data_IF_136608986702
#
_entry.id   IF_136608986702
#
_cell.length_a   1.000
_cell.length_b   1.000
_cell.length_c   1.000
_cell.angle_alpha   90.00
_cell.angle_beta   90.00
_cell.angle_gamma   90.00
#
_symmetry.space_group_name_H-M   'P 1'
#
loop_
_entity.id
_entity.type
_entity.pdbx_description
1 polymer ?
#
# COMPACT_ATOMS: atom_id res chain seq x y z
N UNK A 1 -7.45 -28.94 9.11
CA UNK A 1 -6.85 -27.82 8.43
C UNK A 1 -7.88 -26.98 7.52
N UNK A 2 -7.82 -26.10 7.54
CA UNK A 2 -8.59 -25.06 6.44
C UNK A 2 -8.30 -25.30 5.02
N UNK A 3 -7.51 -25.73 4.97
CA UNK A 3 -7.22 -26.25 3.18
C UNK A 3 -7.37 -27.57 3.34
N UNK A 4 -7.82 -28.15 4.45
CA UNK A 4 -7.55 -29.72 4.05
C UNK A 4 -8.93 -30.60 3.58
N UNK A 5 -9.87 -30.01 2.41
CA UNK A 5 -9.79 -30.74 1.01
C UNK A 5 -10.28 -29.28 -0.08
N UNK A 6 -9.42 -29.69 -0.86
CA UNK A 6 -10.38 -29.79 -2.15
C UNK A 6 -11.22 -29.97 -2.55
N UNK A 7 -11.93 -30.78 -1.81
CA UNK A 7 -13.51 -31.56 -2.17
C UNK A 7 -14.57 -30.52 -1.12
N UNK A 8 -14.19 -29.72 -0.34
CA UNK A 8 -15.38 -28.87 0.40
C UNK A 8 -15.98 -28.12 -0.21
N UNK A 9 -15.10 -27.60 -1.21
CA UNK A 9 -15.32 -26.62 -2.65
C UNK A 9 -15.89 -27.26 -3.61
N UNK A 10 -17.50 -27.23 -4.06
CA UNK A 10 -17.79 -28.48 -4.80
C UNK A 10 -16.94 -28.36 -6.23
N UNK A 11 -17.01 -29.50 -6.60
CA UNK A 11 -16.35 -29.51 -7.91
C UNK A 11 -17.38 -29.52 -8.79
N UNK A 12 -17.21 -28.16 -9.42
CA UNK A 12 -18.02 -27.45 -10.80
C UNK A 12 -17.56 -28.01 -11.94
N UNK A 13 -18.39 -28.72 -12.42
CA UNK A 13 -18.17 -29.42 -13.71
C UNK A 13 -18.07 -28.73 -14.57
N UNK A 14 -17.62 -29.35 -15.96
CA UNK A 14 -17.76 -28.65 -17.02
C UNK A 14 -18.66 -27.75 -17.52
N UNK A 15 -20.06 -28.07 -17.23
CA UNK A 15 -21.18 -27.29 -17.36
C UNK A 15 -21.78 -26.44 -16.57
N UNK A 16 -20.83 -26.18 -15.75
CA UNK A 16 -21.00 -24.82 -14.88
C UNK A 16 -19.84 -24.01 -15.19
N UNK A 17 -18.92 -24.39 -15.98
CA UNK A 17 -18.06 -23.36 -16.50
C UNK A 17 -18.26 -22.26 -17.28
N UNK A 18 -19.62 -23.10 -18.38
CA UNK A 18 -19.86 -22.21 -19.44
C UNK A 18 -21.23 -21.73 -18.84
N UNK A 19 -21.87 -21.58 -17.57
CA UNK A 19 -22.86 -20.79 -17.31
C UNK A 19 -21.94 -19.52 -16.30
N UNK A 20 -20.77 -19.61 -16.01
CA UNK A 20 -19.91 -18.94 -15.17
C UNK A 20 -19.46 -17.96 -16.23
N UNK A 21 -18.83 -18.40 -17.49
CA UNK A 21 -19.04 -17.44 -18.77
C UNK A 21 -20.00 -16.79 -19.12
N UNK A 22 -21.50 -17.71 -19.32
CA UNK A 22 -22.49 -16.46 -19.88
C UNK A 22 -22.65 -15.50 -18.36
N UNK A 23 -22.62 -15.48 -17.12
CA UNK A 23 -22.42 -14.35 -16.32
C UNK A 23 -21.57 -13.88 -16.55
N UNK A 24 -20.32 -13.96 -16.80
CA UNK A 24 -19.85 -13.01 -16.94
C UNK A 24 -19.38 -11.77 -17.96
N UNK A 25 -20.22 -12.58 -19.14
CA UNK A 25 -20.68 -11.83 -20.35
C UNK A 25 -21.79 -10.87 -20.21
N UNK A 26 -22.41 -11.30 -19.43
CA UNK A 26 -23.71 -10.05 -18.62
C UNK A 26 -23.35 -9.11 -17.47
N UNK A 27 -22.30 -9.37 -16.79
CA UNK A 27 -20.78 -8.40 -15.98
C UNK A 27 -20.76 -7.30 -16.91
N UNK A 28 -20.38 -8.12 -18.24
CA UNK A 28 -18.97 -7.41 -18.89
C UNK A 28 -20.11 -5.94 -19.55
N UNK A 29 -21.10 -6.85 -20.29
CA UNK A 29 -22.18 -5.66 -20.90
C UNK A 29 -22.35 -5.00 -20.11
N UNK A 30 -23.05 -5.01 -18.65
CA UNK A 30 -23.71 -4.05 -17.83
C UNK A 30 -22.46 -3.12 -17.30
N UNK A 31 -21.15 -3.49 -16.96
CA UNK A 31 -20.05 -2.57 -16.57
C UNK A 31 -19.38 -1.57 -17.74
N UNK A 32 -19.70 -2.17 -18.93
CA UNK A 32 -19.23 -1.73 -20.23
C UNK A 32 -17.51 -2.03 -20.35
N UNK A 33 -17.24 -3.18 -19.73
CA UNK A 33 -15.58 -4.00 -19.70
C UNK A 33 -15.72 -4.87 -21.01
N UNK A 34 -14.28 -4.52 -20.83
CA UNK A 34 -13.96 -6.39 -21.58
C UNK A 34 -12.93 -6.98 -20.89
N UNK A 35 -12.67 -7.76 -20.39
CA UNK A 35 -11.70 -8.91 -19.44
C UNK A 35 -10.76 -9.27 -20.58
N UNK A 36 -10.08 -9.63 -20.56
CA UNK A 36 -9.00 -10.64 -21.15
C UNK A 36 -8.70 -12.24 -20.76
N UNK A 37 -8.55 -13.13 -21.21
CA UNK A 37 -8.34 -14.34 -20.70
C UNK A 37 -7.54 -14.55 -19.41
N UNK A 38 -6.98 -13.91 -18.89
CA UNK A 38 -6.20 -14.37 -17.61
C UNK A 38 -7.05 -13.43 -16.73
N UNK A 39 -7.91 -12.42 -16.70
CA UNK A 39 -8.89 -12.12 -15.74
C UNK A 39 -9.58 -12.99 -16.09
N UNK A 40 -10.68 -13.08 -16.94
CA UNK A 40 -11.92 -14.03 -16.92
C UNK A 40 -11.33 -15.66 -16.56
N UNK A 41 -10.42 -16.14 -16.69
CA UNK A 41 -9.72 -17.18 -15.84
C UNK A 41 -9.57 -16.92 -14.27
N UNK A 42 -9.31 -15.72 -13.76
CA UNK A 42 -9.36 -15.35 -12.37
C UNK A 42 -10.61 -15.85 -11.91
N UNK A 43 -11.36 -14.83 -12.07
CA UNK A 43 -13.17 -14.95 -11.85
C UNK A 43 -13.64 -16.92 -12.20
N UNK A 44 -13.32 -17.58 -13.14
CA UNK A 44 -13.73 -18.80 -12.92
C UNK A 44 -12.53 -19.65 -12.00
N UNK A 45 -11.70 -19.32 -11.52
CA UNK A 45 -10.69 -19.98 -10.78
C UNK A 45 -11.39 -19.88 -9.14
N UNK A 46 -11.41 -18.12 -9.01
CA UNK A 46 -12.12 -17.58 -7.60
C UNK A 46 -13.36 -18.37 -7.55
N UNK A 47 -14.58 -18.94 -7.97
CA UNK A 47 -15.85 -19.95 -8.33
C UNK A 47 -15.34 -21.19 -8.43
N UNK A 48 -14.19 -21.25 -8.57
CA UNK A 48 -13.92 -23.02 -8.53
C UNK A 48 -13.24 -23.57 -7.20
N UNK A 49 -12.78 -22.54 -6.85
CA UNK A 49 -11.26 -23.06 -5.76
C UNK A 49 -11.95 -22.15 -4.51
N UNK A 50 -11.08 -23.07 -3.42
CA UNK A 50 -11.34 -22.86 -1.83
C UNK A 50 -10.44 -21.29 -1.85
N UNK A 51 -9.05 -21.30 -2.11
CA UNK A 51 -7.96 -20.52 -1.98
C UNK A 51 -7.37 -20.10 -3.63
N UNK A 52 -7.32 -18.95 -3.96
CA UNK A 52 -7.11 -18.24 -4.77
C UNK A 52 -6.03 -17.22 -4.80
N UNK A 53 -5.13 -17.17 -5.27
CA UNK A 53 -3.89 -16.16 -5.43
C UNK A 53 -4.06 -15.63 -7.08
N UNK A 54 -4.14 -13.78 -6.75
CA UNK A 54 -4.32 -13.21 -8.19
C UNK A 54 -2.72 -12.39 -7.77
N UNK A 55 -1.43 -12.04 -8.94
CA UNK A 55 -0.54 -11.77 -8.59
C UNK A 55 -0.48 -10.86 -10.26
N UNK A 56 0.24 -10.24 -9.92
CA UNK A 56 0.18 -9.07 -11.00
C UNK A 56 0.98 -7.88 -11.14
N UNK A 57 1.74 -6.85 -11.82
CA UNK A 57 2.26 -5.46 -11.75
C UNK A 57 1.16 -4.38 -11.83
N UNK A 58 1.94 -3.46 -11.80
CA UNK A 58 0.80 -1.77 -12.32
C UNK A 58 0.54 -2.10 -14.04
N UNK A 59 -0.60 -1.43 -14.00
CA UNK A 59 -1.41 -1.64 -15.03
C UNK A 59 -1.78 -3.01 -15.59
N UNK A 60 -2.01 -4.11 -14.90
CA UNK A 60 -2.67 -5.52 -14.95
C UNK A 60 -3.89 -5.71 -15.07
N UNK A 61 -5.01 -4.80 -14.47
CA UNK A 61 -5.97 -5.01 -13.98
C UNK A 61 -6.50 -5.19 -13.23
N UNK A 62 -5.47 -5.84 -12.14
CA UNK A 62 -5.99 -6.43 -10.85
C UNK A 62 -7.02 -5.93 -10.15
N UNK A 63 -7.52 -4.65 -10.19
CA UNK A 63 -8.21 -3.82 -9.61
C UNK A 63 -10.07 -3.90 -10.61
N UNK A 64 -9.82 -4.17 -11.89
CA UNK A 64 -10.76 -4.41 -12.43
C UNK A 64 -11.09 -6.27 -12.31
N UNK A 65 -10.27 -6.93 -12.24
CA UNK A 65 -10.46 -8.39 -11.51
C UNK A 65 -11.19 -8.46 -10.48
N UNK A 66 -10.80 -7.89 -9.37
CA UNK A 66 -11.56 -7.99 -7.88
C UNK A 66 -12.90 -7.09 -8.34
N UNK A 67 -13.28 -6.17 -8.77
CA UNK A 67 -14.01 -5.74 -9.18
C UNK A 67 -15.30 -6.47 -9.67
N UNK A 68 -14.85 -7.16 -10.66
CA UNK A 68 -15.92 -8.27 -11.57
C UNK A 68 -15.57 -9.59 -10.79
N UNK A 69 -14.71 -10.23 -9.88
CA UNK A 69 -15.18 -11.07 -9.05
C UNK A 69 -16.09 -10.74 -8.01
N UNK A 70 -16.03 -9.70 -7.37
CA UNK A 70 -17.22 -9.25 -6.22
C UNK A 70 -18.69 -9.18 -7.26
N UNK A 71 -18.69 -8.24 -8.07
CA UNK A 71 -20.08 -8.31 -8.78
C UNK A 71 -20.69 -9.92 -9.56
N UNK A 72 -19.70 -10.75 -9.28
CA UNK A 72 -20.28 -11.99 -9.73
C UNK A 72 -20.67 -12.64 -8.56
N UNK A 73 -20.04 -12.35 -7.26
CA UNK A 73 -20.55 -12.96 -6.08
C UNK A 73 -21.59 -12.49 -5.79
N UNK A 74 -21.65 -11.29 -5.52
CA UNK A 74 -23.22 -10.36 -4.85
C UNK A 74 -24.23 -10.20 -5.88
N UNK A 75 -24.13 -11.00 -7.17
CA UNK A 75 -25.24 -11.22 -8.34
C UNK A 75 -25.87 -13.11 -7.49
N UNK A 76 -24.60 -13.82 -6.99
CA UNK A 76 -25.39 -14.78 -6.76
C UNK A 76 -25.88 -14.73 -4.98
N UNK A 77 -26.17 -13.55 -4.46
CA UNK A 77 -26.35 -13.39 -3.45
C UNK A 77 -25.39 -14.31 -2.20
N UNK A 78 -24.38 -14.06 -2.55
CA UNK A 78 -23.15 -14.19 -1.34
C UNK A 78 -22.50 -12.95 -0.56
N UNK A 79 -22.66 -13.28 0.78
CA UNK A 79 -21.61 -12.58 1.44
C UNK A 79 -19.97 -12.16 1.27
N UNK A 80 -19.70 -10.92 1.26
CA UNK A 80 -18.46 -11.01 1.20
C UNK A 80 -17.83 -9.67 1.76
N UNK A 81 -16.74 -10.19 1.91
CA UNK A 81 -15.84 -9.16 3.08
C UNK A 81 -14.25 -8.56 2.23
N UNK A 82 -14.02 -7.76 2.53
CA UNK A 82 -13.28 -6.74 1.65
C UNK A 82 -11.98 -6.88 2.98
N UNK A 83 -10.92 -6.89 2.78
CA UNK A 83 -9.43 -5.89 3.77
C UNK A 83 -8.48 -6.05 3.02
N UNK A 84 -7.62 -4.98 3.37
CA UNK A 84 -6.14 -4.78 2.97
C UNK A 84 -5.51 -4.63 4.13
N UNK A 85 -4.37 -4.55 4.20
CA UNK A 85 -3.26 -4.76 5.50
C UNK A 85 -2.90 -3.00 5.98
N UNK A 86 -3.75 -2.48 5.43
CA UNK A 86 -3.57 -0.76 6.24
C UNK A 86 -4.71 -0.15 5.47
N UNK A 87 -4.96 1.15 6.05
CA UNK A 87 -6.21 1.62 5.82
C UNK A 87 -5.75 2.10 4.71
N UNK A 88 -4.85 2.80 4.63
CA UNK A 88 -4.94 3.20 3.02
C UNK A 88 -5.68 2.34 2.00
N UNK A 89 -5.04 1.26 2.02
CA UNK A 89 -4.93 0.50 0.83
C UNK A 89 -6.39 -0.21 1.03
N UNK A 90 -7.20 -0.26 2.60
CA UNK A 90 -8.64 -0.66 2.49
C UNK A 90 -9.29 0.83 1.77
N UNK A 91 -8.83 1.77 2.17
CA UNK A 91 -9.87 3.14 1.72
C UNK A 91 -9.42 3.14 0.22
N UNK A 92 -8.53 2.39 -0.54
CA UNK A 92 -8.25 3.05 -1.96
C UNK A 92 -9.05 1.75 -2.73
N UNK A 93 -8.87 0.12 -1.54
CA UNK A 93 -10.23 -0.53 -2.40
C UNK A 93 -11.53 -0.35 -2.47
N UNK A 94 -11.90 0.41 -1.46
CA UNK A 94 -13.19 0.86 -1.14
C UNK A 94 -13.71 1.86 -2.52
N UNK A 95 -12.76 3.06 -3.17
CA UNK A 95 -13.01 3.72 -3.41
C UNK A 95 -12.51 3.21 -5.27
N UNK A 96 -11.75 2.20 -5.44
CA UNK A 96 -12.06 1.63 -6.65
C UNK A 96 -12.81 0.70 -6.95
N UNK A 97 -13.09 -0.26 -6.17
CA UNK A 97 -14.55 -1.43 -6.35
C UNK A 97 -15.62 -0.49 -6.11
N UNK A 98 -15.99 0.32 -5.20
CA UNK A 98 -16.91 0.96 -4.88
C UNK A 98 -17.58 0.41 -3.82
N UNK A 99 -16.99 -1.21 -3.06
CA UNK A 99 -17.75 -1.90 -1.98
C UNK A 99 -16.81 -1.75 -0.82
N UNK A 100 -17.44 -1.34 0.55
CA UNK A 100 -16.77 -1.55 1.81
C UNK A 100 -15.36 -2.28 1.91
N UNK A 101 -14.78 -1.58 2.06
CA UNK A 101 -13.26 -2.40 2.81
C UNK A 101 -12.62 -1.84 3.93
N UNK A 102 -12.20 -3.06 4.62
CA UNK A 102 -11.65 -2.13 6.25
C UNK A 102 -10.18 -3.47 6.22
N UNK A 103 -9.66 -2.37 7.21
CA UNK A 103 -8.30 -3.16 6.90
C UNK A 103 -7.83 -4.69 7.98
N UNK A 104 -7.44 -5.24 7.91
CA UNK A 104 -7.46 -7.30 8.65
C UNK A 104 -7.21 -7.24 9.81
N UNK A 105 -6.60 -6.19 10.11
CA UNK A 105 -7.04 -5.97 12.07
C UNK A 105 -8.29 -5.60 12.80
N UNK A 106 -8.99 -4.90 11.46
CA UNK A 106 -10.77 -4.30 12.04
C UNK A 106 -11.34 -5.85 11.80
N UNK A 107 -11.01 -6.34 10.33
CA UNK A 107 -11.80 -7.59 10.00
C UNK A 107 -11.61 -8.63 10.90
N UNK A 108 -10.73 -8.57 11.72
CA UNK A 108 -10.72 -9.76 13.07
C UNK A 108 -10.68 -8.82 14.11
N UNK A 109 -11.25 -7.68 13.90
CA UNK A 109 -12.21 -7.46 15.65
C UNK A 109 -10.53 -7.23 16.77
N UNK A 110 -9.43 -6.42 16.24
CA UNK A 110 -8.48 -6.99 16.99
C UNK A 110 -8.72 -5.47 18.59
N UNK A 111 -8.67 -6.35 19.66
CA UNK A 111 -8.80 -5.79 21.22
C UNK A 111 -7.29 -5.33 21.68
N UNK A 112 -7.24 -4.29 22.50
CA UNK A 112 -6.13 -3.71 22.80
C UNK A 112 -5.00 -3.07 21.80
N UNK A 113 -4.22 -2.48 22.65
CA UNK A 113 -3.17 -1.84 21.96
C UNK A 113 -1.85 -3.00 22.03
N UNK A 114 -1.61 -3.37 21.21
CA UNK A 114 -0.53 -4.18 20.85
C UNK A 114 0.65 -3.69 21.49
N UNK A 115 0.89 -2.67 20.73
CA UNK A 115 2.01 -1.71 21.52
C UNK A 115 2.51 -1.48 22.82
N UNK A 116 1.36 -1.65 23.49
CA UNK A 116 1.48 -1.36 24.91
C UNK A 116 2.24 -2.89 25.86
N UNK A 117 2.14 -3.74 25.11
CA UNK A 117 2.89 -5.16 25.49
C UNK A 117 1.55 -5.50 26.21
N UNK A 118 0.03 -5.42 25.99
CA UNK A 118 -0.87 -6.60 26.10
C UNK A 118 -1.02 -7.12 24.75
N UNK A 119 -1.32 -8.14 25.04
CA UNK A 119 -1.05 -9.31 24.05
C UNK A 119 -2.39 -9.28 23.94
N UNK A 120 -2.63 -8.35 22.14
CA UNK A 120 -3.66 -7.77 21.29
C UNK A 120 -3.99 -8.82 20.50
N UNK A 121 -5.65 -9.36 21.42
CA UNK A 121 -6.58 -10.66 21.08
C UNK A 121 -7.09 -10.26 20.13
N UNK A 122 -7.29 -11.26 18.91
CA UNK A 122 -8.30 -10.66 17.65
C UNK A 122 -9.69 -11.75 18.31
N UNK A 123 -11.09 -11.14 18.66
CA UNK A 123 -12.19 -11.96 18.57
C UNK A 123 -12.57 -12.43 17.78
N UNK A 124 -11.95 -12.14 16.82
CA UNK A 124 -12.72 -13.27 15.32
C UNK A 124 -11.30 -14.40 15.60
N UNK A 125 -11.54 -15.52 15.70
CA UNK A 125 -10.77 -16.44 16.09
C UNK A 125 -12.05 -17.84 15.27
N UNK A 126 -11.00 -19.06 15.88
CA UNK A 126 -11.78 -20.48 15.47
C UNK A 126 -12.80 -20.91 16.53
N UNK A 127 -13.47 -20.14 17.46
CA UNK A 127 -14.90 -20.10 18.12
C UNK A 127 -15.18 -18.96 17.68
N UNK A 128 -14.72 -17.68 17.34
CA UNK A 128 -15.70 -16.92 17.06
C UNK A 128 -15.46 -16.55 15.38
N UNK A 129 -15.68 -17.03 14.24
CA UNK A 129 -15.36 -17.13 12.82
C UNK A 129 -15.85 -16.00 12.42
N UNK A 130 -15.32 -15.62 11.02
CA UNK A 130 -16.45 -14.16 10.42
C UNK A 130 -16.82 -14.84 9.47
N UNK A 131 -18.38 -14.64 9.13
CA UNK A 131 -19.57 -15.20 8.75
C UNK A 131 -19.36 -14.32 7.44
N UNK A 132 -19.03 -15.13 6.13
CA UNK A 132 -18.71 -14.95 4.85
C UNK A 132 -18.70 -15.50 4.13
N UNK A 133 -19.18 -15.25 3.01
CA UNK A 133 -18.94 -17.04 1.86
C UNK A 133 -17.63 -16.57 0.88
N UNK A 134 -17.56 -15.33 0.71
CA UNK A 134 -16.19 -14.88 0.59
C UNK A 134 -14.97 -13.89 1.01
N UNK A 135 -13.90 -13.84 1.05
CA UNK A 135 -12.91 -12.73 1.75
C UNK A 135 -11.92 -12.54 0.81
N UNK A 136 -12.11 -11.70 0.13
CA UNK A 136 -11.00 -10.93 -0.61
C UNK A 136 -10.00 -9.71 0.30
N UNK A 137 -8.83 -10.40 0.12
CA UNK A 137 -7.51 -9.62 0.88
C UNK A 137 -6.54 -8.94 -0.22
N UNK A 138 -6.40 -7.97 -0.59
CA UNK A 138 -5.59 -6.89 -1.41
C UNK A 138 -4.49 -6.37 -0.52
N UNK A 139 -3.55 -5.86 -1.38
CA UNK A 139 -1.67 -5.45 -0.90
C UNK A 139 -1.27 -6.87 -0.41
N UNK A 140 -1.29 -8.39 -0.78
CA UNK A 140 -0.91 -9.35 0.18
C UNK A 140 0.26 -9.29 0.54
N UNK A 141 1.73 -8.67 -0.35
CA UNK A 141 2.89 -8.74 -0.50
C UNK A 141 3.44 -8.14 1.33
N UNK A 142 2.25 -7.08 1.77
CA UNK A 142 2.71 -6.30 2.82
C UNK A 142 1.96 -7.47 4.18
N UNK A 143 1.50 -8.65 4.24
CA UNK A 143 1.20 -9.28 5.16
C UNK A 143 1.85 -10.78 5.74
N UNK A 144 2.17 -10.05 6.97
CA UNK A 144 3.23 -11.08 7.69
C UNK A 144 2.32 -12.17 7.94
N UNK A 145 3.50 -13.24 8.94
CA UNK A 145 2.85 -15.00 8.77
C UNK A 145 1.92 -14.74 10.10
N UNK A 146 2.38 -13.99 10.91
CA UNK A 146 1.16 -13.68 12.24
C UNK A 146 0.19 -13.31 12.05
N UNK A 147 -0.22 -12.09 11.07
CA UNK A 147 -1.59 -11.84 10.88
C UNK A 147 -2.20 -12.85 9.42
N UNK A 148 -1.11 -13.58 8.61
CA UNK A 148 -1.72 -14.67 8.14
C UNK A 148 -2.08 -16.02 8.92
N UNK A 149 -1.95 -16.04 9.72
CA UNK A 149 -2.32 -16.98 10.92
C UNK A 149 -3.55 -16.37 11.40
N UNK A 150 -3.52 -15.33 11.61
CA UNK A 150 -4.52 -14.83 12.67
C UNK A 150 -5.98 -15.31 11.79
N UNK A 151 -5.48 -14.36 10.49
CA UNK A 151 -6.83 -14.50 9.15
C UNK A 151 -7.56 -15.75 8.84
N UNK A 152 -6.10 -16.67 8.78
CA UNK A 152 -7.34 -17.99 8.68
C UNK A 152 -7.88 -18.64 9.70
N UNK A 153 -7.35 -18.64 10.82
CA UNK A 153 -8.28 -19.02 12.60
C UNK A 153 -9.38 -18.29 12.58
N UNK A 154 -9.81 -17.58 11.78
CA UNK A 154 -11.21 -16.84 11.41
C UNK A 154 -11.64 -17.19 10.64
N UNK A 155 -11.42 -17.90 9.80
CA UNK A 155 -11.91 -18.41 8.88
C UNK A 155 -12.80 -19.86 8.50
N UNK A 156 -13.97 -19.94 8.37
CA UNK A 156 -14.80 -21.01 8.11
C UNK A 156 -14.31 -21.74 6.93
N UNK A 157 -14.16 -23.61 7.30
CA UNK A 157 -14.75 -24.40 6.23
C UNK A 157 -16.22 -23.85 5.12
N UNK A 158 -15.67 -23.93 3.88
CA UNK A 158 -16.53 -23.71 2.82
C UNK A 158 -16.70 -22.02 2.16
N UNK A 159 -15.67 -21.25 3.27
CA UNK A 159 -15.59 -19.84 2.67
C UNK A 159 -14.19 -19.68 1.82
N UNK A 160 -14.94 -18.85 0.72
CA UNK A 160 -13.77 -18.54 0.08
C UNK A 160 -12.36 -17.61 -0.03
N UNK A 161 -11.45 -17.88 -0.18
CA UNK A 161 -10.06 -16.69 0.27
C UNK A 161 -9.63 -16.52 -1.43
N UNK A 162 -9.68 -15.46 -1.38
CA UNK A 162 -8.89 -14.60 -2.94
C UNK A 162 -7.96 -13.88 -1.89
N UNK A 163 -7.00 -14.43 -2.21
CA UNK A 163 -5.65 -13.30 -2.29
C UNK A 163 -4.94 -12.72 -3.32
N UNK A 164 -4.83 -11.50 -3.04
CA UNK A 164 -4.25 -10.69 -4.19
C UNK A 164 -3.32 -9.33 -4.11
N UNK A 165 -2.23 -9.16 -4.40
CA UNK A 165 -1.21 -9.02 -4.73
C UNK A 165 -0.11 -8.49 -5.93
N UNK A 166 0.94 -8.00 -5.23
CA UNK A 166 2.16 -7.74 -6.10
C UNK A 166 3.49 -8.28 -5.57
N UNK A 167 3.59 -9.74 -6.05
CA UNK A 167 4.50 -10.90 -5.37
C UNK A 167 6.18 -9.65 -5.81
N UNK A 168 6.38 -9.02 -6.73
CA UNK A 168 7.64 -8.34 -6.70
C UNK A 168 7.77 -6.99 -5.93
N UNK A 169 6.72 -6.35 -5.09
CA UNK A 169 6.76 -5.30 -4.56
C UNK A 169 7.78 -5.77 -3.07
N UNK A 170 7.93 -5.01 -2.44
CA UNK A 170 8.74 -5.47 -0.84
C UNK A 170 8.09 -6.00 0.13
N UNK A 171 8.24 -6.92 0.34
CA UNK A 171 7.69 -8.09 1.69
C UNK A 171 7.30 -6.84 2.93
N UNK A 172 6.13 -7.75 3.77
CA UNK A 172 6.01 -7.49 4.50
C UNK A 172 6.85 -6.70 5.75
N UNK A 173 7.15 -6.08 6.53
CA UNK A 173 7.86 -5.30 7.36
C UNK A 173 8.20 -6.82 8.51
N UNK A 174 7.26 -7.36 8.91
CA UNK A 174 6.82 -8.29 9.41
C UNK A 174 7.62 -9.54 8.83
N UNK A 175 7.62 -10.76 10.21
CA UNK A 175 8.66 -11.50 9.57
C UNK A 175 7.57 -12.46 8.15
N UNK A 176 8.54 -13.75 7.18
CA UNK A 176 8.10 -14.53 6.42
C UNK A 176 7.57 -13.46 5.35
N UNK A 177 7.84 -13.65 3.85
CA UNK A 177 7.46 -13.60 2.66
C UNK A 177 6.14 -14.38 2.45
N UNK A 178 5.02 -14.22 2.81
CA UNK A 178 3.84 -15.37 2.80
C UNK A 178 2.85 -14.95 1.31
N UNK A 179 2.94 -14.63 0.90
CA UNK A 179 2.75 -14.31 -0.64
C UNK A 179 3.48 -15.08 -1.46
N UNK A 180 4.67 -15.24 -1.49
CA UNK A 180 5.67 -15.53 -2.19
C UNK A 180 5.63 -17.02 -1.86
N UNK A 181 5.75 -17.44 -0.56
CA UNK A 181 6.18 -18.52 -0.13
C UNK A 181 4.65 -19.81 -0.63
N UNK A 182 3.70 -18.91 -0.68
CA UNK A 182 2.48 -19.43 -1.21
C UNK A 182 2.39 -19.37 -2.18
N UNK A 183 2.49 -18.92 -3.15
CA UNK A 183 3.30 -19.05 -4.39
C UNK A 183 3.97 -19.86 -5.13
N UNK A 184 5.47 -19.76 -4.22
CA UNK A 184 6.48 -20.87 -4.94
C UNK A 184 6.21 -22.21 -3.92
N UNK A 185 5.26 -22.44 -3.59
CA UNK A 185 4.68 -23.90 -3.21
C UNK A 185 4.34 -24.76 -4.19
N UNK A 186 3.63 -23.86 -5.70
CA UNK A 186 3.47 -24.63 -6.29
C UNK A 186 1.47 -25.79 -5.65
N UNK A 187 1.50 -25.33 -4.65
CA UNK A 187 0.22 -25.97 -4.33
C UNK A 187 -1.25 -25.57 -4.62
N UNK A 188 -1.14 -24.43 -4.29
CA UNK A 188 -2.26 -23.97 -4.83
C UNK A 188 -2.63 -22.70 -5.91
N UNK A 189 -4.25 -22.78 -6.41
CA UNK A 189 -4.17 -21.70 -7.82
C UNK A 189 -3.66 -20.64 -8.09
N UNK A 190 -2.85 -20.04 -9.22
CA UNK A 190 -2.63 -18.76 -9.34
C UNK A 190 -2.68 -18.56 -10.26
N UNK A 191 -3.39 -17.45 -10.51
CA UNK A 191 -3.43 -16.38 -11.37
C UNK A 191 -2.49 -15.01 -11.76
N UNK A 192 -1.80 -15.44 -12.56
CA UNK A 192 -0.56 -14.14 -12.97
C UNK A 192 -1.62 -13.12 -14.19
N UNK A 193 -1.92 -11.72 -13.46
CA UNK A 193 -1.51 -11.07 -14.80
C UNK A 193 -0.55 -10.17 -15.05
N UNK A 194 -0.42 -10.44 -16.21
CA UNK A 194 0.55 -10.10 -17.32
C UNK A 194 0.42 -8.72 -18.13
N UNK A 195 -0.58 -8.60 -18.78
CA UNK A 195 -1.13 -8.52 -19.56
C UNK A 195 -1.25 -6.76 -19.21
N UNK A 196 -0.29 -6.15 -19.83
CA UNK A 196 -0.71 -4.27 -19.52
C UNK A 196 -1.59 -4.03 -20.20
N UNK A 197 -2.70 -3.29 -19.97
CA UNK A 197 -3.87 -2.63 -21.04
C UNK A 197 -3.24 -1.34 -21.03
N UNK A 198 -4.22 -1.05 -22.86
CA UNK A 198 -3.73 0.18 -23.32
C UNK A 198 -4.03 1.28 -22.81
N UNK A 199 -4.48 1.61 -22.15
CA UNK A 199 -4.10 3.10 -21.38
C UNK A 199 -3.05 3.05 -20.24
N UNK A 200 -2.47 2.08 -19.67
CA UNK A 200 -1.47 1.42 -18.84
C UNK A 200 -0.19 1.93 -19.67
N UNK A 201 0.03 1.19 -20.99
CA UNK A 201 0.71 1.11 -21.97
C UNK A 201 1.24 1.95 -22.60
N UNK A 202 0.49 3.29 -22.11
CA UNK A 202 1.00 4.75 -22.48
C UNK A 202 2.00 5.32 -21.43
N UNK A 203 1.60 4.61 -20.39
CA UNK A 203 2.63 5.32 -19.09
C UNK A 203 4.19 4.69 -18.92
N UNK A 204 5.32 5.39 -19.14
CA UNK A 204 7.06 4.92 -18.88
C UNK A 204 6.98 4.77 -17.42
N UNK A 205 6.07 5.57 -16.55
CA UNK A 205 5.98 4.67 -15.33
C UNK A 205 5.56 2.83 -15.22
N UNK A 206 5.09 2.46 -16.42
CA UNK A 206 4.23 0.84 -15.84
C UNK A 206 5.58 0.70 -16.43
N UNK A 207 6.03 0.96 -17.88
CA UNK A 207 6.88 0.24 -18.81
C UNK A 207 7.65 -0.03 -17.93
N UNK A 208 8.30 1.29 -17.31
CA UNK A 208 9.97 0.86 -16.86
C UNK A 208 9.45 0.35 -15.63
N UNK A 209 8.98 0.32 -15.12
CA UNK A 209 8.49 -0.84 -13.61
C UNK A 209 8.09 -2.29 -14.40
N UNK A 210 7.80 -2.42 -15.24
CA UNK A 210 8.23 -4.31 -15.96
C UNK A 210 9.40 -3.94 -15.91
N UNK A 211 10.10 -3.33 -16.84
CA UNK A 211 11.77 -3.72 -17.33
C UNK A 211 12.34 -4.07 -15.84
N UNK A 212 12.15 -2.88 -14.65
CA UNK A 212 13.24 -2.80 -13.94
C UNK A 212 12.92 -4.19 -13.10
N UNK A 213 11.18 -4.80 -13.07
CA UNK A 213 11.05 -6.23 -12.47
C UNK A 213 11.93 -7.10 -12.93
N UNK A 214 12.36 -7.13 -14.11
CA UNK A 214 12.04 -7.98 -15.03
C UNK A 214 13.83 -7.74 -15.22
N UNK A 215 14.41 -6.64 -14.84
CA UNK A 215 16.26 -6.58 -14.79
C UNK A 215 16.22 -5.90 -16.19
N UNK A 216 15.63 -5.50 -16.93
CA UNK A 216 15.93 -5.17 -18.83
C UNK A 216 16.22 -3.56 -18.92
N UNK A 217 16.82 -3.36 -19.70
CA UNK A 217 17.45 -1.79 -19.79
C UNK A 217 16.38 -0.67 -19.84
N UNK A 218 16.48 0.15 -18.76
CA UNK A 218 15.64 1.48 -19.35
C UNK A 218 16.70 2.41 -19.67
N UNK A 219 16.01 3.11 -20.33
CA UNK A 219 16.27 4.55 -21.16
C UNK A 219 15.84 5.86 -20.08
N UNK A 220 16.98 6.14 -19.87
CA UNK A 220 16.92 7.29 -18.39
C UNK A 220 16.98 8.67 -19.03
N UNK A 221 17.60 8.51 -20.06
CA UNK A 221 17.17 10.36 -21.46
C UNK A 221 16.57 9.77 -21.85
N UNK A 222 15.37 8.92 -22.10
CA UNK A 222 14.26 9.27 -22.96
C UNK A 222 13.46 10.25 -22.29
N UNK A 223 12.85 11.12 -23.34
CA UNK A 223 12.07 12.60 -22.98
C UNK A 223 10.86 11.42 -22.55
N UNK A 224 10.68 11.53 -21.59
CA UNK A 224 8.99 11.24 -21.02
C UNK A 224 7.89 12.00 -20.10
N UNK A 225 6.94 12.05 -20.05
CA UNK A 225 5.93 12.71 -19.61
C UNK A 225 5.64 12.56 -18.31
N UNK A 226 5.68 11.17 -17.87
CA UNK A 226 5.88 10.60 -16.51
C UNK A 226 6.78 9.69 -15.35
N UNK A 227 7.70 10.01 -16.80
CA UNK A 227 9.27 9.14 -16.00
C UNK A 227 10.20 9.54 -16.19
N UNK A 228 11.06 10.65 -15.15
CA UNK A 228 11.70 11.66 -15.54
C UNK A 228 13.05 11.04 -14.43
N UNK A 229 14.17 11.19 -14.93
CA UNK A 229 15.77 11.36 -14.45
C UNK A 229 16.51 12.66 -14.86
N UNK A 230 16.45 13.37 -13.53
CA UNK A 230 17.39 14.22 -13.68
C UNK A 230 18.95 14.07 -12.80
N UNK A 231 19.87 13.86 -13.66
CA UNK A 231 21.14 13.75 -13.09
C UNK A 231 22.01 15.14 -12.76
N UNK A 232 22.40 14.39 -11.26
CA UNK A 232 23.11 15.44 -9.86
C UNK A 232 24.29 14.36 -9.71
N UNK A 233 25.08 14.59 -9.34
CA UNK A 233 26.61 13.85 -8.86
C UNK A 233 26.87 14.00 -7.35
N UNK A 234 26.12 15.00 -6.69
CA UNK A 234 26.15 15.39 -5.27
C UNK A 234 25.41 15.69 -4.57
N UNK A 235 25.36 15.48 -3.05
CA UNK A 235 24.16 15.23 -2.02
C UNK A 235 23.57 16.94 -2.73
N UNK A 236 23.99 18.10 -2.04
CA UNK A 236 23.87 19.15 -2.18
C UNK A 236 22.67 19.59 -3.59
N UNK A 237 23.33 19.17 -4.40
CA UNK A 237 22.54 19.63 -6.14
C UNK A 237 21.60 19.06 -5.87
N UNK A 238 21.49 17.67 -5.50
CA UNK A 238 20.19 16.57 -5.42
C UNK A 238 19.08 17.09 -4.92
N UNK A 239 19.69 18.01 -3.53
CA UNK A 239 18.41 18.32 -2.35
C UNK A 239 18.13 19.64 -3.70
N UNK A 240 18.85 20.32 -3.51
CA UNK A 240 18.78 21.74 -4.70
C UNK A 240 17.39 21.33 -5.87
N UNK A 241 17.83 20.27 -6.56
CA UNK A 241 17.05 20.66 -7.94
C UNK A 241 15.99 19.60 -7.12
N UNK A 242 15.99 18.70 -5.88
CA UNK A 242 14.38 17.87 -5.41
C UNK A 242 13.53 19.38 -4.94
N UNK A 243 14.09 20.36 -4.55
CA UNK A 243 13.64 21.59 -3.73
C UNK A 243 12.66 22.33 -4.79
N UNK A 244 13.37 22.71 -5.98
CA UNK A 244 12.89 23.28 -6.87
C UNK A 244 11.52 22.20 -7.86
N UNK A 245 11.98 21.14 -7.58
CA UNK A 245 10.85 20.14 -8.79
C UNK A 245 9.86 20.21 -7.70
N UNK A 246 9.35 19.58 -6.00
CA UNK A 246 8.31 19.98 -5.39
C UNK A 246 7.99 21.59 -5.10
N UNK A 247 8.21 22.19 -5.25
CA UNK A 247 7.88 23.87 -4.95
C UNK A 247 7.45 24.32 -6.19
N UNK A 248 7.83 23.93 -7.10
CA UNK A 248 7.63 25.01 -8.17
C UNK A 248 7.42 24.10 -9.34
N UNK A 249 7.48 22.96 -9.80
CA UNK A 249 7.47 21.99 -11.06
C UNK A 249 6.56 21.47 -11.29
N UNK A 250 6.87 20.43 -10.10
CA UNK A 250 5.50 19.43 -10.21
C UNK A 250 3.99 19.38 -9.92
N UNK A 251 3.61 20.61 -8.73
CA UNK A 251 2.41 20.72 -8.39
C UNK A 251 1.30 20.98 -9.79
N UNK A 252 1.85 21.89 -10.34
CA UNK A 252 1.33 22.92 -11.69
C UNK A 252 1.26 21.42 -12.81
N UNK A 253 2.39 20.41 -12.43
CA UNK A 253 2.85 19.31 -13.48
C UNK A 253 1.51 18.42 -13.69
N UNK A 254 1.22 17.71 -12.36
CA UNK A 254 0.16 17.00 -11.90
C UNK A 254 -0.77 17.53 -11.69
N UNK A 255 -0.71 18.56 -11.57
CA UNK A 255 -2.48 19.04 -10.61
C UNK A 255 -3.03 18.52 -9.53
N UNK A 256 -2.05 18.90 -8.81
CA UNK A 256 -1.62 18.72 -6.80
C UNK A 256 -1.15 19.45 -6.62
N UNK A 257 -1.72 19.83 -5.04
CA UNK A 257 -0.64 20.54 -4.06
C UNK A 257 0.90 19.83 -3.50
N UNK A 258 1.55 20.91 -3.05
CA UNK A 258 2.66 20.49 -2.86
C UNK A 258 3.15 19.78 -2.03
N UNK A 259 2.12 19.65 -0.48
CA UNK A 259 1.81 18.53 0.12
C UNK A 259 1.24 16.91 -0.27
N UNK A 260 1.27 17.18 -1.75
CA UNK A 260 0.99 15.67 -2.28
C UNK A 260 1.75 15.08 -3.00
N UNK A 261 2.91 16.22 -3.12
CA UNK A 261 4.49 15.49 -3.75
C UNK A 261 4.99 14.99 -2.49
N UNK A 262 5.57 13.75 -3.16
CA UNK A 262 5.96 12.79 -1.88
C UNK A 262 7.54 12.39 -2.46
N UNK A 263 8.32 12.94 -1.33
CA UNK A 263 9.82 12.39 -1.21
C UNK A 263 9.72 10.69 -0.63
N UNK A 264 10.34 9.87 -1.82
CA UNK A 264 10.65 8.61 -1.05
C UNK A 264 12.35 8.26 -1.51
N UNK A 265 12.86 7.61 0.16
CA UNK A 265 14.18 7.34 0.35
C UNK A 265 14.44 6.30 0.49
N UNK A 266 15.85 4.68 0.16
CA UNK A 266 16.10 3.98 0.58
C UNK A 266 16.04 3.90 2.21
N UNK A 267 17.00 5.36 3.31
CA UNK A 267 17.21 5.55 4.20
C UNK A 267 16.71 5.96 5.19
N UNK A 268 16.60 5.87 6.46
CA UNK A 268 16.07 6.50 7.35
C UNK A 268 17.27 7.75 7.61
N UNK A 269 18.40 6.99 7.86
CA UNK A 269 20.06 7.70 8.66
C UNK A 269 20.42 8.25 7.07
N UNK A 270 21.49 9.51 6.90
CA UNK A 270 22.35 9.24 6.78
C UNK A 270 22.24 10.87 5.18
N UNK A 271 22.98 10.99 4.64
CA UNK A 271 23.10 12.29 3.52
C UNK A 271 22.10 12.58 2.89
N UNK A 272 21.23 11.63 2.25
CA UNK A 272 19.58 11.80 1.76
C UNK A 272 18.88 11.26 2.56
N UNK A 273 18.69 10.84 3.67
CA UNK A 273 17.90 9.60 4.47
C UNK A 273 17.18 10.71 5.25
N UNK A 274 15.84 10.09 5.46
CA UNK A 274 14.42 10.73 5.98
C UNK A 274 14.75 12.25 6.95
N UNK A 275 15.55 11.66 8.38
CA UNK A 275 15.78 12.46 9.22
C UNK A 275 16.52 14.01 8.49
N UNK A 276 17.30 13.93 7.62
CA UNK A 276 18.33 15.35 7.22
C UNK A 276 17.04 15.62 6.16
N UNK A 277 16.21 15.16 5.09
CA UNK A 277 15.36 15.31 3.81
C UNK A 277 14.73 16.33 4.76
N UNK A 278 13.46 15.54 5.95
CA UNK A 278 12.72 16.09 6.50
C UNK A 278 12.72 17.77 7.15
N UNK A 279 14.23 17.69 7.90
CA UNK A 279 14.64 18.94 8.46
C UNK A 279 14.87 19.92 7.28
N UNK A 280 15.93 19.44 5.97
CA UNK A 280 15.75 20.41 5.43
C UNK A 280 14.38 20.50 4.38
N UNK A 281 13.72 19.81 4.26
CA UNK A 281 12.07 20.04 3.43
C UNK A 281 11.50 20.96 3.80
N UNK A 282 11.48 20.72 5.58
CA UNK A 282 10.47 21.69 6.56
C UNK A 282 10.86 23.34 6.29
N UNK A 283 11.90 23.14 6.59
CA UNK A 283 13.01 24.78 6.47
C UNK A 283 12.38 25.68 5.00
N UNK A 284 12.39 24.62 4.12
CA UNK A 284 11.83 25.71 2.80
C UNK A 284 10.22 25.34 2.37
N UNK A 285 9.91 24.06 2.78
CA UNK A 285 8.46 24.49 2.24
C UNK A 285 7.56 25.28 3.51
N UNK A 286 7.74 24.79 4.62
CA UNK A 286 6.94 25.49 5.79
C UNK A 286 8.19 26.01 6.56
N UNK A 287 8.40 27.23 6.63
CA UNK A 287 10.02 28.10 7.00
C UNK A 287 9.05 28.42 8.07
N UNK A 288 9.69 29.17 9.27
CA UNK A 288 9.69 29.37 10.05
C UNK A 288 9.78 31.17 10.22
N UNK A 289 7.95 31.27 10.76
CA UNK A 289 7.42 32.05 10.45
C UNK A 289 6.80 32.84 12.23
N UNK A 290 7.06 34.50 11.93
CA UNK A 290 6.06 35.22 13.76
C UNK A 290 4.87 34.45 14.05
N UNK A 291 4.13 34.53 12.54
CA UNK A 291 2.79 33.96 12.95
C UNK A 291 2.57 32.26 13.35
N UNK A 292 3.49 31.57 13.04
CA UNK A 292 3.16 30.03 13.62
C UNK A 292 3.88 29.61 14.54
N UNK A 293 3.00 29.46 15.37
CA UNK A 293 4.03 28.43 17.00
C UNK A 293 4.52 26.95 16.59
N UNK A 294 5.75 27.21 17.59
CA UNK A 294 6.46 25.30 17.16
C UNK A 294 6.31 25.36 18.63
N UNK A 295 6.67 23.57 18.80
CA UNK A 295 6.44 22.81 19.41
C UNK A 295 8.34 21.77 19.27
N UNK A 296 9.00 22.32 20.08
CA UNK A 296 10.16 21.64 20.53
C UNK A 296 9.48 20.35 20.79
N UNK A 297 10.60 19.12 19.72
CA UNK A 297 11.07 17.81 20.23
C UNK A 297 12.22 17.24 20.25
N UNK A 298 12.40 16.26 21.21
CA UNK A 298 13.83 15.60 21.28
C UNK A 298 14.42 15.37 19.99
N UNK A 299 14.16 15.42 19.11
CA UNK A 299 15.17 15.12 17.46
C UNK A 299 14.65 16.01 16.11
N UNK A 300 13.19 16.92 16.82
CA UNK A 300 12.84 17.78 15.37
C UNK A 300 12.15 18.90 16.47
N UNK A 301 11.55 20.10 15.30
CA UNK A 301 11.06 20.85 15.64
C UNK A 301 9.45 20.93 14.90
N UNK A 302 8.08 20.75 15.65
CA UNK A 302 6.52 20.29 15.09
C UNK A 302 6.47 22.07 15.00
N UNK A 303 6.00 22.73 13.93
CA UNK A 303 5.61 24.00 13.24
C UNK A 303 4.14 23.77 12.67
N UNK A 304 3.21 24.74 13.22
CA UNK A 304 1.59 24.60 12.30
C UNK A 304 2.07 24.79 10.79
N UNK A 305 1.45 24.23 9.90
CA UNK A 305 1.56 24.22 8.55
C UNK A 305 2.63 22.56 8.58
N UNK A 306 3.15 22.08 9.30
CA UNK A 306 3.74 20.95 8.76
C UNK A 306 3.06 19.41 8.39
N UNK A 307 3.62 18.75 7.16
CA UNK A 307 3.58 17.68 6.83
C UNK A 307 3.60 16.57 8.23
N UNK A 308 2.62 15.61 8.50
CA UNK A 308 3.18 15.03 9.42
C UNK A 308 2.67 13.18 9.01
N UNK A 309 2.84 12.61 9.75
CA UNK A 309 2.33 10.58 9.10
C UNK A 309 2.26 10.26 11.17
N UNK A 310 1.24 9.94 11.20
CA UNK A 310 1.10 8.59 12.35
C UNK A 310 2.22 7.64 12.41
N UNK A 311 3.15 7.22 13.15
CA UNK A 311 3.93 6.04 13.12
C UNK A 311 3.28 4.95 14.13
N UNK A 312 2.62 5.32 15.09
CA UNK A 312 1.82 4.25 15.76
C UNK A 312 0.38 4.35 15.73
N UNK A 313 -0.35 3.13 15.99
CA UNK A 313 -1.63 2.56 15.70
C UNK A 313 -2.50 3.29 17.27
N UNK A 314 -3.42 4.15 16.74
CA UNK A 314 -3.90 4.70 18.39
C UNK A 314 -5.23 4.42 18.09
N UNK A 315 -6.34 3.32 18.35
CA UNK A 315 -7.47 3.04 18.37
C UNK A 315 -8.57 3.89 19.24
N UNK A 316 -7.72 4.07 20.38
CA UNK A 316 -9.03 5.25 21.18
C UNK A 316 -8.75 6.67 20.81
N UNK A 317 -7.70 7.39 19.83
CA UNK A 317 -7.76 8.78 19.88
C UNK A 317 -9.10 8.91 19.41
N UNK A 318 -9.65 9.69 19.71
CA UNK A 318 -10.92 10.59 18.76
C UNK A 318 -10.77 11.77 17.87
N UNK A 319 -11.26 11.18 16.58
CA UNK A 319 -11.48 12.16 15.68
C UNK A 319 -12.90 12.44 15.36
N UNK A 320 -13.14 14.13 15.01
CA UNK A 320 -14.04 14.65 14.00
C UNK A 320 -13.77 15.56 12.84
N UNK A 321 -14.92 15.12 12.37
CA UNK A 321 -15.21 15.67 10.72
C UNK A 321 -15.85 16.86 11.03
N UNK A 322 -15.45 18.20 10.58
CA UNK A 322 -15.57 19.22 10.11
C UNK A 322 -16.70 19.84 9.43
N UNK A 323 -17.61 20.83 9.32
CA UNK A 323 -18.24 21.02 8.19
C UNK A 323 -17.89 22.29 7.46
N UNK A 324 -18.60 22.88 6.50
CA UNK A 324 -18.39 24.12 6.25
C UNK A 324 -17.83 25.63 6.93
N UNK A 325 -18.62 25.35 8.58
CA UNK A 325 -18.54 26.26 9.68
C UNK A 325 -18.03 25.75 10.86
N UNK A 326 -17.19 25.02 10.60
CA UNK A 326 -16.31 24.18 12.04
C UNK A 326 -17.23 23.29 12.81
N UNK A 327 -17.96 23.00 12.29
CA UNK A 327 -18.82 22.51 13.15
C UNK A 327 -18.44 20.46 12.73
N UNK A 328 -18.91 20.12 13.96
CA UNK A 328 -18.79 18.74 13.80
C UNK A 328 -19.68 18.01 13.09
N UNK A 329 -19.49 17.51 11.97
CA UNK A 329 -20.63 16.89 11.43
C UNK A 329 -20.31 15.05 11.41
N UNK A 330 -19.62 14.79 11.84
CA UNK A 330 -19.41 13.30 12.14
C UNK A 330 -17.77 13.08 13.17
N UNK A 331 -17.99 12.01 13.97
CA UNK A 331 -16.82 11.43 15.18
C UNK A 331 -16.76 10.20 15.31
N UNK A 332 -15.50 9.50 15.51
CA UNK A 332 -15.14 8.71 15.57
C UNK A 332 -14.21 8.29 16.30
N UNK A 333 -13.12 7.13 16.19
CA UNK A 333 -11.93 6.82 16.95
C UNK A 333 -11.21 5.90 16.50
N UNK A 334 -9.68 6.14 16.37
CA UNK A 334 -8.49 5.45 15.68
C UNK A 334 -7.90 6.57 15.09
N UNK A 335 -6.78 6.55 14.86
CA UNK A 335 -5.59 6.49 13.57
C UNK A 335 -5.03 5.86 13.11
N UNK A 336 -4.23 5.63 12.20
CA UNK A 336 -3.67 4.45 11.70
C UNK A 336 -2.45 4.60 11.52
N UNK A 337 -1.12 3.51 11.73
CA UNK A 337 0.15 3.79 11.58
C UNK A 337 0.28 4.13 9.63
N UNK A 338 0.43 4.76 9.40
CA UNK A 338 0.92 5.41 7.87
C UNK A 338 -0.19 7.05 7.42
N UNK A 339 -1.58 7.16 8.16
CA UNK A 339 -2.17 8.31 7.70
C UNK A 339 -1.25 9.86 8.21
N UNK A 340 -1.50 10.59 6.64
CA UNK A 340 -0.54 12.00 6.80
C UNK A 340 -1.74 12.68 7.08
N UNK A 341 -1.20 13.63 7.51
CA UNK A 341 -1.53 14.92 8.02
C UNK A 341 -1.17 16.22 8.18
N UNK A 342 -1.88 17.35 8.19
CA UNK A 342 -1.04 18.76 8.48
C UNK A 342 -1.55 19.37 9.82
N UNK A 343 -0.20 19.73 10.51
CA UNK A 343 -0.69 20.22 11.56
C UNK A 343 -0.92 21.75 11.92
N UNK A 344 -2.59 21.72 12.26
CA UNK A 344 -3.75 22.70 11.71
C UNK A 344 -3.24 23.70 12.98
N UNK A 345 -2.91 23.80 14.40
CA UNK A 345 -2.88 24.42 15.40
C UNK A 345 -1.79 23.87 16.49
N UNK A 346 -1.05 24.67 16.97
CA UNK A 346 -0.14 24.12 18.16
C UNK A 346 -0.58 25.00 19.43
N UNK A 347 -0.95 24.42 20.52
CA UNK A 347 -1.37 25.17 21.55
C UNK A 347 -0.34 25.34 22.86
N UNK A 348 0.61 25.80 23.36
CA UNK A 348 1.22 25.72 24.46
C UNK A 348 1.02 26.10 25.50
N UNK A 349 0.04 26.68 25.90
CA UNK A 349 -0.81 26.61 26.99
C UNK A 349 -1.34 25.65 27.44
N UNK A 350 -2.38 24.67 26.61
CA UNK A 350 -3.33 24.09 26.84
C UNK A 350 -2.56 22.61 26.55
N UNK A 351 -1.13 22.61 25.99
CA UNK A 351 -0.35 21.44 25.71
C UNK A 351 -1.00 20.59 24.65
N UNK A 352 -1.87 21.06 23.73
CA UNK A 352 -2.26 20.68 22.63
C UNK A 352 -1.85 20.99 21.01
N UNK A 353 -1.87 20.04 19.80
CA UNK A 353 -1.51 20.09 18.85
C UNK A 353 -2.88 19.50 17.65
N UNK A 354 -3.18 20.41 16.91
CA UNK A 354 -4.34 19.55 16.26
C UNK A 354 -3.83 19.30 15.10
N UNK A 355 -4.23 18.17 14.33
CA UNK A 355 -3.67 17.77 12.76
C UNK A 355 -5.03 17.53 12.43
N UNK A 356 -4.85 17.81 10.86
CA UNK A 356 -6.33 17.46 10.06
C UNK A 356 -5.43 16.50 9.02
N UNK A 357 -6.02 15.29 8.93
CA UNK A 357 -5.85 14.41 8.02
C UNK A 357 -6.80 14.15 6.82
N UNK A 358 -6.86 13.15 5.86
CA UNK A 358 -7.70 13.21 5.16
C UNK A 358 -9.48 13.03 5.18
N UNK A 359 -10.37 13.68 4.41
CA UNK A 359 -11.48 13.44 4.62
C UNK A 359 -11.85 14.69 6.04
N UNK A 360 -11.03 15.83 6.10
CA UNK A 360 -11.61 16.62 7.38
C UNK A 360 -11.61 16.18 8.52
N UNK A 361 -10.45 15.19 8.64
CA UNK A 361 -10.49 14.45 10.27
C UNK A 361 -9.92 15.37 10.78
N UNK A 362 -10.03 15.52 11.62
CA UNK A 362 -9.61 16.88 12.83
C UNK A 362 -9.14 15.84 14.06
N UNK A 363 -7.80 15.54 14.51
CA UNK A 363 -7.17 14.84 15.65
C UNK A 363 -6.45 15.92 16.52
N UNK A 364 -6.77 15.87 17.96
CA UNK A 364 -6.31 16.46 18.94
C UNK A 364 -5.35 15.66 19.81
N UNK A 365 -3.91 15.99 19.84
CA UNK A 365 -2.78 15.20 20.34
C UNK A 365 -2.70 15.80 21.56
N UNK A 366 -2.40 15.37 22.84
CA UNK A 366 -1.90 15.80 24.18
C UNK A 366 -0.27 15.74 23.60
N UNK A 367 0.02 16.88 24.36
CA UNK A 367 1.64 16.93 24.15
C UNK A 367 2.67 15.09 24.69
N UNK A 368 1.89 14.75 25.49
CA UNK A 368 2.36 13.53 25.84
C UNK A 368 2.08 12.56 24.77
N UNK A 369 1.40 12.80 23.85
CA UNK A 369 1.07 11.32 22.03
C UNK A 369 2.06 12.28 20.81
N UNK A 370 3.08 13.19 21.39
CA UNK A 370 3.55 13.60 19.90
C UNK A 370 4.69 12.65 19.59
N UNK A 371 5.17 11.87 20.06
CA UNK A 371 5.83 10.96 20.02
C UNK A 371 5.25 9.60 19.08
N UNK A 372 4.08 9.82 18.51
CA UNK A 372 3.31 8.97 17.88
C UNK A 372 3.53 10.20 16.50
N UNK A 373 3.56 10.79 16.06
CA UNK A 373 3.76 11.61 15.17
C UNK A 373 5.37 12.37 14.54
N UNK A 374 5.25 12.01 13.13
CA UNK A 374 6.82 12.26 12.72
C UNK A 374 6.39 13.19 11.68
N UNK A 375 7.39 14.29 10.90
CA UNK A 375 7.24 14.51 10.01
C UNK A 375 6.91 13.84 8.25
N UNK A 376 6.21 14.39 8.01
CA UNK A 376 6.28 13.26 6.53
C UNK A 376 6.75 13.82 4.67
N UNK A 377 7.43 14.85 5.20
CA UNK A 377 7.54 15.57 3.60
C UNK A 377 8.54 14.27 2.48
N UNK A 378 9.45 13.48 3.42
CA UNK A 378 10.31 12.63 3.14
C UNK A 378 9.60 11.21 3.88
N UNK A 379 9.89 10.27 3.55
CA UNK A 379 9.26 8.83 3.94
C UNK A 379 10.41 7.74 3.75
N UNK A 380 10.81 6.41 3.93
CA UNK A 380 11.31 5.56 3.46
C UNK A 380 10.41 4.74 2.70
N UNK A 381 10.48 4.07 1.63
CA UNK A 381 10.40 3.59 0.75
C UNK A 381 9.36 2.34 1.05
N UNK A 382 9.93 1.63 2.66
CA UNK A 382 8.93 0.79 3.29
C UNK A 382 8.00 0.91 3.90
N UNK A 383 8.05 2.86 4.23
CA UNK A 383 6.70 3.31 4.76
C UNK A 383 5.84 3.79 3.76
N UNK A 384 6.30 3.80 2.50
CA UNK A 384 4.81 4.02 1.40
C UNK A 384 4.28 3.28 0.94
N UNK A 385 4.45 2.25 1.45
CA UNK A 385 3.55 0.42 1.08
C UNK A 385 1.99 0.77 1.02
N UNK A 386 1.55 0.28 0.02
CA UNK A 386 -0.10 0.94 0.61
C UNK A 386 -0.43 1.91 0.00
N UNK A 387 0.49 2.87 -0.59
CA UNK A 387 -0.05 4.40 -0.71
C UNK A 387 0.43 4.45 -2.02
N UNK A 388 -0.40 5.26 -2.77
CA UNK A 388 0.36 6.13 -4.12
C UNK A 388 0.02 7.87 -4.19
N UNK A 389 0.90 8.30 -4.36
CA UNK A 389 0.70 9.68 -4.85
C UNK A 389 0.80 10.55 -6.06
N UNK A 390 0.68 11.74 -6.66
CA UNK A 390 -0.03 12.23 -7.79
C UNK A 390 1.43 12.01 -7.90
N UNK A 391 2.96 12.65 -7.59
CA UNK A 391 3.92 12.71 -7.95
C UNK A 391 5.30 12.04 -6.68
N UNK A 392 6.08 11.28 -7.21
CA UNK A 392 7.01 10.90 -5.81
C UNK A 392 8.71 11.36 -6.82
N UNK A 393 9.15 12.03 -5.93
CA UNK A 393 10.49 12.46 -5.81
C UNK A 393 11.69 11.40 -5.24
N UNK A 394 12.55 11.13 -6.29
CA UNK A 394 13.23 10.12 -5.12
C UNK A 394 14.69 10.33 -5.42
N UNK A 395 15.49 10.68 -4.75
CA UNK A 395 17.18 10.55 -4.56
C UNK A 395 17.93 9.44 -5.11
N UNK A 396 18.57 9.23 -6.27
CA UNK A 396 19.36 8.54 -6.29
C UNK A 396 20.96 8.50 -6.12
N UNK A 397 21.26 8.23 -5.06
CA UNK A 397 22.12 8.17 -4.39
C UNK A 397 22.98 6.79 -3.63
N UNK A 398 24.48 6.49 -3.54
CA UNK A 398 25.24 5.61 -3.16
C UNK A 398 24.67 5.76 -1.97
N UNK A 399 24.11 4.13 -1.27
CA UNK A 399 23.55 3.71 -0.11
C UNK A 399 23.95 2.51 0.07
N UNK A 400 23.47 1.49 1.44
CA UNK A 400 23.59 0.56 1.99
C UNK A 400 23.06 -0.31 0.71
N UNK A 401 24.38 -1.16 0.22
CA UNK A 401 23.44 -2.12 -0.79
C UNK A 401 22.76 -3.12 -0.58
N UNK A 402 22.28 -3.51 0.64
CA UNK A 402 21.63 -4.66 1.16
C UNK A 402 19.82 -3.79 0.94
N UNK A 403 20.52 -2.48 1.10
CA UNK A 403 18.76 -1.72 0.71
C UNK A 403 18.58 -1.37 -0.56
N UNK A 404 19.69 -1.44 -1.94
CA UNK A 404 19.66 -0.83 -3.04
C UNK A 404 19.51 -1.69 -3.59
N UNK A 405 18.56 -2.24 -3.80
CA UNK A 405 17.84 -3.69 -4.58
C UNK A 405 16.61 -3.20 -5.58
N UNK A 406 16.70 -4.37 -6.81
CA UNK A 406 15.59 -4.26 -7.42
C UNK A 406 14.18 -3.67 -7.20
N UNK A 407 13.48 -4.28 -6.15
CA UNK A 407 12.44 -4.51 -5.52
C UNK A 407 12.02 -3.06 -5.01
N UNK A 408 13.13 -2.55 -4.26
CA UNK A 408 12.75 -1.26 -3.42
C UNK A 408 12.76 -0.17 -4.27
N UNK A 409 13.41 -0.35 -5.94
CA UNK A 409 13.58 0.89 -6.72
C UNK A 409 12.13 0.37 -7.48
N UNK A 410 11.40 -0.72 -8.00
CA UNK A 410 10.12 -1.10 -8.44
C UNK A 410 9.26 -0.62 -7.41
N UNK A 411 9.19 -1.16 -6.11
CA UNK A 411 8.01 -0.38 -5.17
C UNK A 411 7.97 0.81 -5.13
N UNK A 412 9.01 1.78 -5.48
CA UNK A 412 8.91 3.36 -5.30
C UNK A 412 8.51 3.94 -6.32
N UNK A 413 8.64 3.18 -7.58
CA UNK A 413 8.55 3.61 -9.03
C UNK A 413 7.10 4.09 -9.12
N UNK A 414 6.24 2.31 -8.31
CA UNK A 414 4.96 2.24 -8.14
C UNK A 414 3.96 3.00 -7.70
N UNK A 415 4.84 3.93 -6.74
CA UNK A 415 4.12 4.78 -6.13
C UNK A 415 3.67 5.97 -6.65
N UNK A 416 4.08 6.04 -7.68
CA UNK A 416 3.51 7.03 -8.50
C UNK A 416 2.40 7.03 -9.08
N UNK A 417 1.34 8.24 -9.52
CA UNK A 417 -0.15 7.86 -10.42
C UNK A 417 0.16 8.68 -11.87
N UNK A 418 1.01 9.85 -11.17
CA UNK A 418 1.19 10.78 -12.67
C UNK A 418 2.76 10.75 -13.03
N UNK A 419 3.19 11.10 -12.08
CA UNK A 419 4.94 11.48 -12.55
C UNK A 419 5.70 10.59 -11.57
N UNK A 420 7.15 10.17 -12.05
CA UNK A 420 7.98 9.91 -10.57
C UNK A 420 9.06 10.53 -11.77
N UNK A 421 10.02 11.49 -10.92
CA UNK A 421 11.26 11.94 -10.95
C UNK A 421 12.49 11.64 -10.12
N UNK A 422 12.94 10.43 -10.56
CA UNK A 422 14.93 10.95 -10.08
C UNK A 422 15.71 11.62 -10.00
N UNK A 423 16.15 11.42 -9.35
CA UNK A 423 17.35 12.53 -9.10
C UNK A 423 18.47 12.22 -8.28
N UNK A 424 19.88 12.42 -9.47
CA UNK A 424 21.03 11.67 -8.91
C UNK A 424 21.65 11.17 -9.77
N UNK A 425 22.83 10.15 -9.41
CA UNK A 425 23.95 9.68 -10.01
C UNK A 425 23.07 8.25 -10.87
N UNK A 426 23.16 8.17 -12.21
CA UNK A 426 22.57 7.25 -13.04
C UNK A 426 22.76 5.58 -12.84
N UNK A 427 24.27 5.47 -12.46
CA UNK A 427 25.07 4.32 -12.12
C UNK A 427 23.95 3.97 -10.81
N UNK A 428 23.54 4.47 -9.73
CA UNK A 428 22.59 4.26 -8.28
C UNK A 428 21.58 3.30 -9.28
N UNK A 429 20.97 4.15 -10.36
CA UNK A 429 19.59 3.07 -10.95
C UNK A 429 20.14 1.56 -11.26
N UNK A 430 21.15 1.73 -12.23
CA UNK A 430 21.53 1.09 -12.96
C UNK A 430 21.77 -0.57 -11.88
N UNK A 431 22.57 -0.03 -10.61
CA UNK A 431 22.76 -0.92 -9.31
C UNK A 431 21.67 -1.44 -8.61
N UNK A 432 20.41 -0.79 -8.33
CA UNK A 432 19.60 -1.09 -7.56
C UNK A 432 19.06 -1.81 -8.97
N UNK A 433 18.57 -2.19 -10.18
CA UNK A 433 18.25 -2.72 -11.31
C UNK A 433 18.49 -4.00 -11.06
N UNK A 434 20.03 -3.94 -11.71
CA UNK A 434 20.51 -5.39 -11.00
C UNK A 434 20.83 -6.19 -9.96
N UNK A 435 20.77 -5.22 -8.93
CA UNK A 435 20.47 -6.09 -7.81
C UNK A 435 19.28 -6.88 -7.42
N UNK A 436 19.12 -7.69 -7.86
CA UNK A 436 18.16 -8.67 -7.24
C UNK A 436 17.77 -10.00 -6.36
N UNK A 437 19.29 -9.75 -5.45
CA UNK A 437 19.37 -10.03 -3.89
C UNK A 437 18.15 -9.49 -2.65
N UNK A 438 17.01 -10.55 -2.70
CA UNK A 438 16.24 -10.01 -1.71
C UNK A 438 17.45 -11.06 -0.45
N UNK A 439 16.37 -10.23 0.84
CA UNK A 439 16.41 -10.53 1.84
C UNK A 439 16.27 -11.96 2.33
N UNK A 440 16.83 -13.12 1.79
CA UNK A 440 16.01 -14.73 2.25
C UNK A 440 15.66 -14.54 3.68
N UNK A 441 14.43 -15.05 3.68
CA UNK A 441 13.32 -15.01 5.21
C UNK A 441 13.23 -16.74 5.21
N UNK A 442 13.71 -17.44 6.57
CA UNK A 442 13.48 -18.25 6.98
C UNK A 442 12.70 -18.61 7.59
N UNK A 443 11.10 -18.53 6.83
CA UNK A 443 9.68 -18.77 7.40
C UNK A 443 9.42 -20.52 7.43
N UNK A 444 10.02 -21.35 6.77
CA UNK A 444 9.81 -22.21 6.49
C UNK A 444 7.98 -22.75 5.96
N UNK A 445 7.54 -21.61 5.61
CA UNK A 445 6.16 -21.80 5.60
C UNK A 445 5.74 -22.85 4.19
N UNK A 446 7.06 -22.70 2.77
CA UNK A 446 6.88 -23.33 1.71
C UNK A 446 7.17 -24.44 1.64
N UNK A 447 7.91 -25.23 2.74
CA UNK A 447 8.16 -26.34 2.84
C UNK A 447 6.98 -27.23 3.59
N UNK A 448 6.45 -26.21 4.94
CA UNK A 448 5.31 -27.12 5.78
C UNK A 448 4.33 -27.14 4.44
N UNK A 449 3.88 -26.27 3.96
CA UNK A 449 3.08 -26.45 2.53
C UNK A 449 2.77 -27.31 1.74
N UNK A 450 3.69 -27.66 1.34
CA UNK A 450 4.40 -28.92 0.06
C UNK A 450 4.32 -29.87 1.03
N UNK A 451 4.86 -30.60 2.36
CA UNK A 451 4.57 -31.97 3.19
C UNK A 451 3.09 -32.10 3.22
N UNK A 452 2.33 -31.16 3.34
CA UNK A 452 1.05 -31.06 4.18
C UNK A 452 0.40 -32.02 3.02
N UNK A 453 0.49 -31.63 1.71
CA UNK A 453 -0.37 -31.97 0.42
C UNK A 453 0.59 -33.67 0.04
N UNK A 454 1.49 -34.53 0.19
CA UNK A 454 2.34 -35.12 0.19
C UNK A 454 2.09 -36.41 0.74
#
# INVERSE_FOLDING_TARGET
SVFGTTDSVANIDKTDEKKVIEKLNEIEDSEGIALDEMQERAVIEAVKCGLLIITGGPGTGKTTTIKTIIRYFENQGMEILLAAPTGRAAKRMKETTGFDAVTIHRLLELNGNPDEGQNGQFERNELNPLEADVIIIDEMSMVDIFLMQSLLKAITVGTRLILVGDVNQLPSVGPGNVLRDIIMSETFNVVCLEKIFRQAASSDIVINAHKINRGEEVNLAKKSNDFLFIRREDADSIINAMLTLIREKLPPYVDADVNDIQVLTPTRKGLLGVERLNSILQRFLNPPDKTKIEKEMANCVLREGDKVKQIKKDYQIQWEMRGKYGIAVDSGMGVFNGDVGIIRRINNYTEYLEVEFEENKFVMYSFKQLDELELAYAVTIHKSQGSEYPAVVMPMYPGPRMLMNRNLLYTAVTRAKKCVCMVGVPEVFVQMKANDREQTRYSGLRWRIQELVR
#
